data_IF_425961791474
#
_entry.id   IF_425961791474
#
_cell.length_a   1.000
_cell.length_b   1.000
_cell.length_c   1.000
_cell.angle_alpha   90.00
_cell.angle_beta   90.00
_cell.angle_gamma   90.00
#
_symmetry.space_group_name_H-M   'P 1'
#
loop_
_entity.id
_entity.type
_entity.pdbx_description
1 polymer ?
#
# COMPACT_ATOMS: atom_id res chain seq x y z
N UNK A 1 -0.16 5.78 -16.66
CA UNK A 1 0.16 4.32 -16.89
C UNK A 1 1.89 3.74 -17.46
N UNK A 2 2.12 2.71 -17.26
CA UNK A 2 3.18 2.24 -18.31
C UNK A 2 2.88 1.55 -19.42
N UNK A 3 3.29 1.52 -20.55
CA UNK A 3 3.11 1.00 -21.76
C UNK A 3 2.26 -0.63 -21.38
N UNK A 4 3.60 -1.63 -20.68
CA UNK A 4 3.30 -2.55 -20.60
C UNK A 4 2.73 -2.56 -18.95
N UNK A 5 1.45 -3.17 -18.98
CA UNK A 5 0.53 -3.50 -18.00
C UNK A 5 0.79 -4.87 -17.02
N UNK A 6 1.74 -5.87 -17.59
CA UNK A 6 2.24 -7.07 -16.90
C UNK A 6 2.98 -6.79 -15.31
N UNK A 7 2.53 -6.88 -14.12
CA UNK A 7 3.07 -7.48 -13.35
C UNK A 7 4.29 -7.62 -12.95
N UNK A 8 5.42 -7.64 -13.74
CA UNK A 8 6.47 -8.31 -12.93
C UNK A 8 6.94 -9.50 -11.94
N UNK A 9 7.15 -10.62 -12.33
CA UNK A 9 7.66 -11.35 -11.21
C UNK A 9 8.66 -10.83 -10.29
N UNK A 10 8.69 -11.09 -9.02
CA UNK A 10 9.25 -10.52 -8.49
C UNK A 10 10.62 -11.69 -8.44
N UNK A 11 11.91 -10.75 -8.23
CA UNK A 11 13.37 -11.61 -8.96
C UNK A 11 13.79 -12.62 -7.42
N UNK A 12 14.36 -13.51 -7.23
CA UNK A 12 14.67 -14.80 -6.27
C UNK A 12 15.06 -14.26 -5.10
N UNK A 13 15.93 -12.93 -4.93
CA UNK A 13 16.50 -12.23 -4.14
C UNK A 13 15.92 -11.46 -3.60
N UNK A 14 14.73 -10.83 -4.19
CA UNK A 14 13.62 -9.88 -3.74
C UNK A 14 12.61 -10.01 -3.20
N UNK A 15 11.48 -9.03 -2.59
CA UNK A 15 10.51 -8.90 -2.63
C UNK A 15 9.90 -8.25 -3.21
N UNK A 16 8.46 -8.50 -3.60
CA UNK A 16 7.90 -7.30 -4.07
C UNK A 16 5.78 -7.38 -3.27
N UNK A 17 5.59 -5.91 -3.38
CA UNK A 17 4.42 -5.75 -3.14
C UNK A 17 3.54 -4.82 -4.22
N UNK A 18 2.46 -5.81 -4.35
CA UNK A 18 1.59 -4.31 -5.48
C UNK A 18 0.54 -4.03 -4.90
N UNK A 19 0.81 -2.42 -4.58
CA UNK A 19 -0.85 -1.49 -3.69
C UNK A 19 -1.57 -1.27 -5.10
N UNK A 20 -2.74 -1.54 -5.02
CA UNK A 20 -3.86 -1.17 -5.58
C UNK A 20 -5.23 -0.90 -5.08
N UNK A 21 -5.46 -0.02 -5.53
CA UNK A 21 -6.57 1.07 -5.59
C UNK A 21 -7.71 0.78 -6.39
N UNK A 22 -8.71 -0.06 -6.29
CA UNK A 22 -10.34 0.04 -7.17
C UNK A 22 -11.18 0.65 -6.14
N UNK A 23 -11.67 2.02 -5.80
CA UNK A 23 -12.32 2.08 -4.62
C UNK A 23 -13.92 2.69 -5.57
N UNK A 24 -15.23 2.67 -4.95
CA UNK A 24 -16.51 3.40 -5.68
C UNK A 24 -16.13 4.54 -4.95
N UNK A 25 -16.24 4.80 -4.00
CA UNK A 25 -15.80 6.66 -3.19
C UNK A 25 -14.80 7.00 -2.93
N UNK A 26 -14.50 8.37 -2.66
CA UNK A 26 -13.12 8.77 -3.27
C UNK A 26 -12.62 8.76 -4.20
N UNK A 27 -12.73 8.86 -5.51
CA UNK A 27 -12.00 8.78 -6.39
C UNK A 27 -11.56 9.85 -7.22
N UNK A 28 -11.82 10.88 -6.41
CA UNK A 28 -10.80 12.27 -7.20
C UNK A 28 -9.77 12.79 -5.98
N UNK A 29 -9.85 11.94 -5.25
CA UNK A 29 -8.47 12.09 -4.16
C UNK A 29 -7.65 11.19 -4.13
N UNK A 30 -7.05 11.86 -4.24
CA UNK A 30 -5.24 10.85 -4.47
C UNK A 30 -4.63 10.85 -2.75
N UNK A 31 -4.02 9.58 -2.85
CA UNK A 31 -3.10 9.32 -1.96
C UNK A 31 -1.58 8.78 -2.22
N UNK A 32 -0.94 9.21 -1.24
CA UNK A 32 0.75 8.61 -1.29
C UNK A 32 0.81 7.91 -0.55
N UNK A 33 2.18 6.77 -1.05
CA UNK A 33 2.47 5.35 -0.45
C UNK A 33 4.01 5.79 0.33
N UNK A 34 4.39 4.77 0.86
CA UNK A 34 5.88 5.08 1.67
C UNK A 34 6.10 3.73 2.16
N UNK A 35 7.29 3.05 2.02
CA UNK A 35 8.11 2.30 3.07
C UNK A 35 9.03 2.94 4.22
N UNK A 36 8.11 2.72 5.26
CA UNK A 36 8.60 3.57 6.76
C UNK A 36 9.51 2.61 7.63
N UNK A 37 9.86 1.80 7.10
CA UNK A 37 10.63 0.58 8.01
C UNK A 37 11.93 1.43 8.58
N UNK A 38 12.15 0.60 9.48
CA UNK A 38 13.55 1.14 10.59
C UNK A 38 13.74 2.93 10.54
N UNK A 39 12.05 3.35 10.54
CA UNK A 39 12.70 4.88 10.61
C UNK A 39 12.54 5.88 9.47
N UNK A 40 13.07 4.91 8.49
CA UNK A 40 13.61 5.57 7.29
C UNK A 40 11.51 6.14 6.50
N UNK A 41 11.83 7.07 5.39
CA UNK A 41 10.58 7.72 4.85
C UNK A 41 10.80 7.36 3.09
N UNK A 42 10.87 6.30 2.61
CA UNK A 42 10.85 5.84 0.59
C UNK A 42 9.53 6.32 0.13
N UNK A 43 9.99 6.77 -0.87
CA UNK A 43 8.15 7.27 -1.29
C UNK A 43 8.28 6.25 -2.62
N UNK A 44 6.94 5.88 -2.51
CA UNK A 44 7.13 4.51 -3.35
C UNK A 44 6.06 5.04 -4.75
N UNK A 45 5.18 6.26 -4.34
CA UNK A 45 4.08 6.58 -5.17
C UNK A 45 3.02 7.37 -5.05
N UNK A 46 2.47 7.63 -6.12
CA UNK A 46 0.97 8.20 -5.70
C UNK A 46 0.17 7.59 -6.29
N UNK A 47 -0.83 7.27 -5.96
CA UNK A 47 -2.10 6.25 -6.03
C UNK A 47 -3.12 7.10 -6.17
N UNK A 48 -3.62 7.08 -7.71
CA UNK A 48 -5.20 7.20 -7.87
C UNK A 48 -5.94 6.73 -7.68
N UNK A 49 -7.51 6.48 -7.94
CA UNK A 49 -7.99 5.50 -8.27
C UNK A 49 -8.03 4.82 -9.57
N UNK A 50 -8.27 3.21 -9.81
CA UNK A 50 -8.25 2.49 -10.49
C UNK A 50 -6.61 2.13 -11.37
N UNK A 51 -5.68 2.41 -10.12
CA UNK A 51 -4.14 2.25 -9.87
C UNK A 51 -3.49 1.28 -9.24
N UNK A 52 -2.28 1.00 -9.83
CA UNK A 52 -1.72 0.02 -9.19
C UNK A 52 -0.26 0.18 -9.42
N UNK A 53 0.94 -0.04 -8.33
CA UNK A 53 2.11 0.38 -7.98
C UNK A 53 2.67 -1.23 -7.59
N UNK A 54 3.48 -1.82 -8.46
CA UNK A 54 4.60 -2.71 -7.82
C UNK A 54 5.65 -2.42 -7.56
N UNK A 55 5.85 -2.84 -6.17
CA UNK A 55 7.16 -1.95 -5.60
C UNK A 55 8.21 -3.42 -5.23
N UNK A 56 9.20 -3.41 -5.47
CA UNK A 56 10.19 -4.43 -5.25
C UNK A 56 10.67 -3.99 -3.64
N UNK A 57 11.00 -4.77 -2.92
CA UNK A 57 11.97 -3.97 -2.07
C UNK A 57 12.56 -5.54 -1.36
N UNK A 58 13.29 -5.84 -0.39
CA UNK A 58 14.29 -6.94 0.38
C UNK A 58 13.14 -7.57 1.30
N UNK A 59 13.49 -8.79 1.26
CA UNK A 59 12.53 -9.67 1.92
C UNK A 59 13.13 -9.10 3.50
N UNK A 60 11.92 -9.60 4.30
CA UNK A 60 11.49 -9.73 5.93
C UNK A 60 10.39 -8.44 6.06
N UNK A 61 10.95 -7.86 7.41
CA UNK A 61 10.00 -7.04 7.93
C UNK A 61 9.60 -5.54 7.23
N UNK A 62 8.41 -5.53 6.96
CA UNK A 62 8.25 -3.72 6.48
C UNK A 62 7.29 -3.39 7.30
N UNK A 63 7.41 -1.68 7.54
CA UNK A 63 6.02 -1.21 7.58
C UNK A 63 5.59 0.06 6.56
N UNK A 64 4.51 -0.15 5.73
CA UNK A 64 4.08 0.61 5.03
C UNK A 64 3.41 1.78 5.48
N UNK A 65 3.49 3.09 4.72
CA UNK A 65 2.16 3.93 4.78
C UNK A 65 2.16 4.89 3.78
N UNK A 66 -0.01 5.03 3.96
CA UNK A 66 -0.23 5.85 3.04
C UNK A 66 -0.72 6.94 3.79
N UNK A 67 -1.05 7.99 2.88
CA UNK A 67 -0.75 9.51 3.50
C UNK A 67 -1.94 10.32 2.53
N UNK A 68 -2.77 11.02 2.91
CA UNK A 68 -3.68 11.80 2.56
C UNK A 68 -4.54 13.06 3.20
N UNK A 69 -5.14 13.19 3.30
CA UNK A 69 -4.75 14.18 4.97
C UNK A 69 -4.35 13.87 6.17
N UNK A 70 -4.68 12.42 6.36
CA UNK A 70 -4.44 11.44 7.67
C UNK A 70 -3.33 10.56 7.36
N UNK A 71 -3.03 9.64 8.00
CA UNK A 71 -1.69 8.89 7.87
C UNK A 71 -2.40 7.21 8.70
N UNK A 72 -2.09 6.29 7.42
CA UNK A 72 -2.52 4.82 7.98
C UNK A 72 -1.55 4.36 7.44
N UNK A 73 -1.15 2.83 7.99
CA UNK A 73 -0.34 1.64 8.37
C UNK A 73 -0.52 0.51 7.82
N UNK A 74 0.27 -0.39 7.79
CA UNK A 74 0.32 -1.93 7.59
C UNK A 74 2.22 -2.35 7.43
N UNK A 75 1.74 -2.95 8.62
CA UNK A 75 3.06 -4.15 8.62
C UNK A 75 2.72 -5.26 7.23
N UNK A 76 4.32 -6.07 7.22
CA UNK A 76 4.42 -7.13 5.89
C UNK A 76 5.54 -8.03 6.59
N UNK A 77 5.61 -9.23 6.15
CA UNK A 77 6.61 -10.28 6.68
C UNK A 77 7.15 -10.67 5.26
N UNK A 78 8.11 -10.53 4.71
CA UNK A 78 8.10 -10.57 3.04
C UNK A 78 9.00 -11.70 3.08
N UNK A 79 8.82 -12.89 1.96
CA UNK A 79 9.98 -13.65 1.67
C UNK A 79 10.19 -13.57 0.19
N UNK A 80 11.90 -13.95 -0.19
CA UNK A 80 12.54 -13.37 -1.30
C UNK A 80 11.42 -14.31 -2.37
N UNK A 81 11.73 -13.89 -3.19
CA UNK A 81 11.04 -14.74 -4.48
C UNK A 81 9.17 -14.34 -4.60
N UNK A 82 9.07 -13.92 -3.63
CA UNK A 82 7.42 -13.54 -3.44
C UNK A 82 6.81 -12.27 -3.96
N UNK A 83 5.28 -12.24 -4.92
CA UNK A 83 4.88 -11.33 -4.78
C UNK A 83 3.89 -11.62 -4.05
N UNK A 84 3.51 -9.79 -3.18
CA UNK A 84 2.51 -9.63 -2.09
C UNK A 84 1.06 -8.70 -3.24
N UNK A 85 -0.04 -8.84 -2.34
CA UNK A 85 -0.87 -7.83 -2.70
C UNK A 85 -1.40 -6.54 -1.37
N UNK A 86 -1.66 -5.85 -1.93
CA UNK A 86 -2.31 -4.73 -0.84
C UNK A 86 -3.32 -3.95 -1.47
N UNK A 87 -4.44 -3.38 -0.85
CA UNK A 87 -5.59 -2.51 -0.94
C UNK A 87 -5.68 -1.44 -0.27
N UNK A 88 -5.89 -0.57 -1.16
CA UNK A 88 -5.98 0.67 -0.50
C UNK A 88 -7.06 1.00 -0.47
N UNK A 89 -8.01 2.00 0.72
CA UNK A 89 -9.38 1.84 0.48
C UNK A 89 -9.50 3.27 1.20
N UNK A 90 -10.65 3.77 0.97
CA UNK A 90 -11.17 5.17 1.40
C UNK A 90 -11.63 4.58 2.79
N UNK A 91 -11.51 5.38 3.67
CA UNK A 91 -11.69 5.41 5.14
C UNK A 91 -13.56 6.35 4.93
N UNK A 92 -14.48 6.26 5.29
CA UNK A 92 -15.12 7.84 5.50
C UNK A 92 -14.96 8.07 6.67
N UNK A 93 -15.28 9.76 6.71
CA UNK A 93 -14.74 10.72 7.50
C UNK A 93 -15.26 11.49 7.33
N UNK A 94 -16.05 12.22 8.60
CA UNK A 94 -16.99 13.82 8.26
C UNK A 94 -16.10 14.93 7.98
N UNK A 95 -14.98 15.08 7.87
CA UNK A 95 -14.22 15.94 8.29
C UNK A 95 -12.61 15.82 7.07
N UNK A 96 -12.25 14.62 6.78
CA UNK A 96 -11.15 14.61 6.17
C UNK A 96 -10.88 13.33 5.63
N UNK A 97 -10.35 13.18 3.98
CA UNK A 97 -10.19 12.53 3.54
C UNK A 97 -8.56 11.32 3.81
N UNK A 98 -9.70 10.20 4.38
CA UNK A 98 -8.53 8.97 4.54
C UNK A 98 -8.69 7.74 4.35
N UNK A 99 -7.51 7.02 3.96
CA UNK A 99 -7.44 6.05 3.62
C UNK A 99 -7.18 5.11 4.46
N UNK A 100 -6.88 3.79 3.88
CA UNK A 100 -6.08 2.63 4.72
C UNK A 100 -5.71 1.67 3.80
N UNK A 101 -4.98 1.01 4.29
CA UNK A 101 -3.55 0.04 3.82
C UNK A 101 -4.26 -1.51 4.47
N UNK A 102 -4.53 -2.36 3.20
CA UNK A 102 -5.02 -3.64 3.89
C UNK A 102 -4.32 -4.39 2.96
N UNK A 103 -3.93 -5.59 3.74
CA UNK A 103 -3.21 -6.97 2.96
C UNK A 103 -4.45 -7.42 2.37
N UNK A 104 -3.81 -7.93 1.56
CA UNK A 104 -4.97 -9.35 0.81
C UNK A 104 -4.04 -10.44 0.72
N UNK A 105 -5.19 -11.05 1.44
CA UNK A 105 -4.43 -12.15 2.23
C UNK A 105 -4.83 -13.43 1.34
N UNK A 106 -3.96 -14.84 2.18
CA UNK A 106 -4.23 -15.88 1.19
C UNK A 106 -6.00 -17.15 1.81
N UNK A 107 -5.99 -16.26 3.07
CA UNK A 107 -7.33 -16.58 3.92
C UNK A 107 -8.55 -16.46 3.41
N UNK A 108 -9.46 -17.64 2.65
CA UNK A 108 -10.54 -17.51 2.27
C UNK A 108 -11.15 -16.35 2.69
N UNK A 109 -11.34 -16.64 4.51
CA UNK A 109 -12.37 -15.87 5.13
C UNK A 109 -12.13 -14.40 5.52
N UNK A 110 -10.71 -13.75 4.99
CA UNK A 110 -10.27 -12.30 5.09
C UNK A 110 -11.14 -11.36 4.68
N UNK A 111 -10.97 -10.40 5.24
CA UNK A 111 -11.80 -9.13 4.24
C UNK A 111 -11.41 -9.33 3.31
N UNK A 112 -10.09 -9.21 2.85
CA UNK A 112 -9.67 -9.08 1.37
C UNK A 112 -8.88 -10.14 1.07
N UNK A 113 -9.17 -11.39 0.00
CA UNK A 113 -8.77 -12.54 -0.07
C UNK A 113 -8.16 -12.44 -1.65
N UNK A 114 -6.91 -12.99 -1.86
CA UNK A 114 -6.50 -13.51 -3.06
C UNK A 114 -7.64 -14.45 -3.95
N UNK A 115 -7.95 -15.59 -2.73
CA UNK A 115 -9.07 -16.03 -3.36
C UNK A 115 -10.74 -15.63 -3.62
N UNK A 116 -10.54 -14.61 -3.60
CA UNK A 116 -12.09 -13.73 -3.73
C UNK A 116 -12.42 -13.44 -5.17
N UNK A 117 -13.10 -13.07 -5.71
CA UNK A 117 -13.72 -12.65 -7.01
C UNK A 117 -13.24 -11.24 -7.11
N UNK A 118 -13.25 -10.31 -6.27
CA UNK A 118 -12.97 -9.39 -6.37
C UNK A 118 -11.33 -8.99 -6.30
N UNK A 119 -10.73 -9.87 -6.02
CA UNK A 119 -9.07 -9.84 -6.16
C UNK A 119 -8.84 -9.86 -7.81
N UNK A 120 -9.66 -10.86 -8.51
CA UNK A 120 -9.31 -10.52 -9.78
C UNK A 120 -9.81 -9.06 -10.53
N UNK A 121 -11.10 -8.98 -10.04
CA UNK A 121 -11.35 -7.62 -10.50
C UNK A 121 -10.47 -6.34 -10.49
N UNK A 122 -9.70 -6.54 -8.97
CA UNK A 122 -8.98 -5.37 -8.62
C UNK A 122 -7.57 -5.25 -9.62
N UNK A 123 -6.62 -6.17 -9.93
CA UNK A 123 -5.85 -6.71 -10.89
C UNK A 123 -6.15 -6.20 -11.93
N UNK A 124 -7.39 -6.16 -12.87
CA UNK A 124 -7.98 -6.08 -13.95
C UNK A 124 -8.50 -4.88 -14.62
N UNK A 125 -9.01 -4.15 -12.92
CA UNK A 125 -9.68 -3.09 -12.93
C UNK A 125 -8.48 -1.87 -13.15
N UNK A 126 -7.63 -2.04 -12.69
CA UNK A 126 -6.08 -1.21 -12.15
C UNK A 126 -5.05 -1.02 -13.22
N UNK A 127 -4.87 0.08 -13.60
CA UNK A 127 -3.79 0.46 -14.54
C UNK A 127 -2.45 0.58 -14.15
N UNK A 128 -1.04 -0.47 -13.96
CA UNK A 128 0.01 -0.17 -14.02
C UNK A 128 0.70 0.94 -13.91
N UNK A 129 1.27 1.85 -13.14
CA UNK A 129 2.01 2.82 -13.30
C UNK A 129 2.96 3.14 -12.46
N UNK A 130 4.04 4.20 -12.67
CA UNK A 130 5.01 4.40 -12.01
C UNK A 130 5.19 5.77 -11.80
N UNK A 131 6.66 6.10 -11.16
CA UNK A 131 6.89 7.59 -10.77
C UNK A 131 7.33 8.12 -11.91
N UNK A 132 6.88 9.45 -12.30
CA UNK A 132 6.94 10.22 -13.00
C UNK A 132 8.33 11.44 -12.66
N UNK A 133 8.68 11.96 -13.72
CA UNK A 133 9.17 13.22 -12.99
C UNK A 133 8.62 14.30 -12.15
N UNK A 134 6.91 14.46 -12.90
CA UNK A 134 6.24 15.25 -11.61
C UNK A 134 6.11 15.03 -10.26
N UNK A 135 6.08 13.64 -10.30
CA UNK A 135 5.43 12.77 -9.26
C UNK A 135 6.50 12.92 -7.80
N UNK A 136 7.78 13.00 -8.84
CA UNK A 136 9.02 12.82 -7.81
C UNK A 136 9.28 14.47 -7.53
N UNK A 137 9.28 14.88 -8.34
CA UNK A 137 9.08 16.47 -7.86
C UNK A 137 8.50 17.48 -6.59
N UNK A 138 7.20 16.28 -6.79
CA UNK A 138 5.71 16.88 -6.05
C UNK A 138 6.26 16.40 -4.50
N UNK A 139 6.74 14.61 -4.43
CA UNK A 139 7.22 14.34 -3.20
C UNK A 139 8.73 15.36 -2.67
N UNK A 140 9.31 15.78 -3.47
CA UNK A 140 10.54 16.44 -2.87
C UNK A 140 9.58 17.67 -2.25
N UNK A 141 8.67 18.59 -2.84
CA UNK A 141 8.11 19.73 -2.17
C UNK A 141 7.42 19.31 -0.76
N UNK A 142 6.70 18.32 -0.71
CA UNK A 142 5.76 17.87 0.33
C UNK A 142 6.40 16.60 2.01
N UNK A 143 7.71 16.67 1.49
CA UNK A 143 8.81 15.77 2.62
C UNK A 143 8.28 16.49 3.37
N UNK A 144 8.24 17.13 3.96
CA UNK A 144 8.47 17.85 5.59
C UNK A 144 6.75 17.82 6.20
N UNK A 145 5.92 17.63 4.85
CA UNK A 145 4.48 17.78 5.20
C UNK A 145 4.55 16.06 5.52
N UNK A 146 5.05 15.33 4.67
CA UNK A 146 4.73 14.22 4.98
C UNK A 146 5.48 13.28 6.33
N UNK A 147 6.20 13.53 6.87
CA UNK A 147 7.08 13.57 8.36
C UNK A 147 6.51 13.52 9.36
N UNK A 148 5.48 15.14 9.24
CA UNK A 148 4.50 15.72 10.08
C UNK A 148 3.46 14.82 10.32
N UNK A 149 3.11 13.77 9.34
CA UNK A 149 1.94 13.31 9.56
C UNK A 149 2.70 12.13 10.13
N UNK A 150 3.48 11.16 9.48
CA UNK A 150 4.04 10.37 9.97
C UNK A 150 4.15 10.24 11.76
N UNK A 151 4.74 11.11 12.04
CA UNK A 151 4.96 11.59 13.43
C UNK A 151 3.43 12.10 14.26
N UNK A 152 2.37 12.45 13.38
CA UNK A 152 1.38 12.88 13.80
C UNK A 152 0.27 11.27 14.28
N UNK A 153 0.55 10.74 13.45
CA UNK A 153 -0.05 9.43 13.15
C UNK A 153 0.36 7.93 13.75
N UNK A 154 1.76 8.07 13.81
CA UNK A 154 2.42 6.72 14.32
C UNK A 154 2.08 6.25 16.29
N UNK A 155 2.12 6.90 16.84
CA UNK A 155 1.62 7.26 17.79
C UNK A 155 0.30 5.87 18.13
N UNK A 156 -0.62 6.86 16.95
CA UNK A 156 -2.19 5.94 17.11
C UNK A 156 -1.56 4.59 17.01
N UNK A 157 -1.43 4.42 15.57
CA UNK A 157 -0.99 3.18 15.30
C UNK A 157 -0.29 2.06 16.06
N UNK A 158 0.59 2.76 17.10
CA UNK A 158 0.91 1.97 18.38
C UNK A 158 0.09 1.42 19.77
N UNK A 159 -0.94 2.47 19.14
CA UNK A 159 -1.97 1.92 20.27
C UNK A 159 -2.87 0.68 20.31
N UNK A 160 -3.08 0.06 18.97
CA UNK A 160 -3.81 -0.70 18.23
C UNK A 160 -3.52 -2.45 18.72
N UNK A 161 -4.66 -2.75 19.24
CA UNK A 161 -3.93 -4.20 19.83
C UNK A 161 -3.18 -5.05 19.32
N UNK A 162 -2.81 -6.10 19.31
CA UNK A 162 -2.01 -6.69 18.92
C UNK A 162 -2.47 -7.49 17.88
N UNK A 163 -4.05 -7.91 18.00
CA UNK A 163 -5.32 -8.64 17.02
C UNK A 163 -5.30 -7.73 16.14
N UNK A 164 -5.16 -6.09 15.93
CA UNK A 164 -6.17 -5.35 15.39
C UNK A 164 -4.61 -5.13 14.20
N UNK A 165 -3.44 -5.26 14.88
CA UNK A 165 -1.91 -5.18 13.81
C UNK A 165 -2.12 -6.16 13.09
N UNK A 166 -2.19 -7.36 13.45
CA UNK A 166 -2.16 -8.88 12.91
C UNK A 166 -3.08 -8.82 11.84
N UNK A 167 -4.23 -7.79 11.26
CA UNK A 167 -5.13 -8.20 10.70
C UNK A 167 -5.08 -7.41 9.38
N UNK A 168 -3.56 -6.54 9.88
CA UNK A 168 -3.20 -5.08 8.86
C UNK A 168 -2.15 -5.87 9.06
N UNK A 169 -1.64 -6.97 8.45
CA UNK A 169 -0.17 -7.93 8.54
C UNK A 169 -0.30 -8.61 7.12
N UNK A 170 0.52 -8.24 5.96
CA UNK A 170 0.73 -9.23 5.55
C UNK A 170 1.85 -10.35 5.92
N UNK A 171 1.38 -11.63 5.71
CA UNK A 171 2.15 -12.64 6.40
C UNK A 171 3.17 -13.61 5.41
N UNK A 172 3.81 -14.17 5.16
CA UNK A 172 5.00 -14.51 4.81
C UNK A 172 3.78 -16.15 4.13
N UNK A 173 2.61 -16.58 4.07
CA UNK A 173 1.86 -17.21 3.31
C UNK A 173 1.00 -16.65 2.54
N UNK A 174 1.32 -15.09 2.60
CA UNK A 174 0.06 -14.39 1.48
C UNK A 174 0.87 -14.33 0.23
N UNK A 175 2.35 -14.37 0.48
CA UNK A 175 2.83 -14.66 -0.85
C UNK A 175 2.33 -15.04 -2.00
N UNK A 176 2.49 -15.16 -3.74
CA UNK A 176 2.21 -16.08 -4.56
C UNK A 176 3.91 -15.85 -5.29
#
# INVERSE_FOLDING_TARGET
PVADQTVPAAASDTAQVVFMRDAYTGKAIVSSLYDVTDGKTQFIGVMANGTKIAYPTTPGKHTFMVVSEAADFMEADLLAGKTYYALVTPRMGLWKARFSLWPISNEPDAAHSLKSNNFKDWVEDTDLVTNSPKSLAWYERVKASIEKKRAEYWPVWQEKSADAVAERTLKPSDGL
#
